data_IF_610076173526
#
_entry.id   IF_610076173526
#
_cell.length_a   1.000
_cell.length_b   1.000
_cell.length_c   1.000
_cell.angle_alpha   90.00
_cell.angle_beta   90.00
_cell.angle_gamma   90.00
#
_symmetry.space_group_name_H-M   'P 1'
#
loop_
_entity.id
_entity.type
_entity.pdbx_description
1 polymer ?
#
# COMPACT_ATOMS: atom_id res chain seq x y z
N UNK A 1 17.70 -15.07 3.32
CA UNK A 1 17.75 -16.72 2.70
C UNK A 1 16.14 -16.80 2.94
N UNK A 2 15.71 -16.62 1.87
CA UNK A 2 14.56 -16.57 0.88
C UNK A 2 13.82 -18.25 0.95
N UNK A 3 14.30 -19.29 0.75
CA UNK A 3 14.11 -20.30 0.56
C UNK A 3 13.96 -21.10 1.89
N UNK A 4 14.71 -20.80 2.94
CA UNK A 4 14.15 -20.93 4.31
C UNK A 4 12.93 -20.43 5.27
N UNK A 5 13.20 -19.06 4.80
CA UNK A 5 12.20 -18.33 5.13
C UNK A 5 10.58 -18.51 4.85
N UNK A 6 10.51 -18.75 3.60
CA UNK A 6 9.33 -19.32 2.97
C UNK A 6 9.23 -20.74 3.05
N UNK A 7 10.02 -21.88 3.50
CA UNK A 7 9.47 -23.04 3.88
C UNK A 7 9.37 -22.87 5.41
N UNK A 8 9.49 -22.36 6.29
CA UNK A 8 9.24 -22.21 7.68
C UNK A 8 7.95 -21.15 7.97
N UNK A 9 7.59 -20.14 7.06
CA UNK A 9 5.95 -19.77 6.90
C UNK A 9 5.61 -20.52 6.26
N UNK A 10 5.37 -21.48 5.05
CA UNK A 10 4.64 -22.32 4.54
C UNK A 10 3.97 -23.75 5.28
N UNK A 11 5.16 -23.92 6.02
CA UNK A 11 5.03 -25.00 7.14
C UNK A 11 4.52 -24.62 8.07
N UNK A 12 4.76 -23.42 8.69
CA UNK A 12 3.30 -22.99 9.78
C UNK A 12 1.93 -22.31 9.07
N UNK A 13 1.90 -21.96 8.09
CA UNK A 13 0.70 -22.14 7.52
C UNK A 13 -0.16 -23.07 7.38
N UNK A 14 0.26 -24.45 7.02
CA UNK A 14 -0.65 -25.55 6.91
C UNK A 14 -0.44 -25.45 7.80
N UNK A 15 0.08 -25.60 9.31
CA UNK A 15 -0.25 -26.44 10.62
C UNK A 15 -1.36 -25.74 11.25
N UNK A 16 -1.59 -23.89 10.90
CA UNK A 16 -2.35 -23.20 11.14
C UNK A 16 -3.91 -23.65 10.54
N UNK A 17 -3.54 -23.86 9.22
CA UNK A 17 -4.89 -24.21 8.56
C UNK A 17 -5.61 -25.58 9.26
N UNK A 18 -4.50 -26.34 9.08
CA UNK A 18 -4.81 -27.90 10.29
C UNK A 18 -5.93 -27.87 11.41
N UNK A 19 -5.38 -26.56 11.92
CA UNK A 19 -5.86 -25.96 13.64
C UNK A 19 -6.87 -24.88 12.86
N UNK A 20 -7.82 -24.59 12.42
CA UNK A 20 -8.63 -24.05 11.82
C UNK A 20 -8.50 -22.26 11.84
N UNK A 21 -6.95 -22.25 12.37
CA UNK A 21 -7.05 -20.77 12.62
C UNK A 21 -6.82 -19.78 11.56
N UNK A 22 -7.71 -19.04 11.16
CA UNK A 22 -7.76 -17.72 10.22
C UNK A 22 -6.58 -16.85 11.10
N UNK A 23 -5.87 -16.44 10.35
CA UNK A 23 -5.06 -14.92 10.11
C UNK A 23 -5.94 -13.50 9.30
N UNK A 24 -6.15 -13.10 9.89
CA UNK A 24 -7.24 -11.89 9.33
C UNK A 24 -5.60 -11.20 8.90
N UNK A 25 -5.36 -11.22 7.14
CA UNK A 25 -4.64 -10.25 6.40
C UNK A 25 -5.04 -8.89 5.99
N UNK A 26 -5.18 -7.96 6.32
CA UNK A 26 -5.43 -6.57 6.15
C UNK A 26 -4.89 -6.30 4.76
N UNK A 27 -3.90 -6.01 4.44
CA UNK A 27 -3.06 -6.11 3.60
C UNK A 27 -2.65 -6.51 2.36
N UNK A 28 -3.95 -7.79 2.39
CA UNK A 28 -3.93 -8.59 1.28
C UNK A 28 -4.15 -7.81 -0.34
N UNK A 29 -4.89 -6.43 -0.32
CA UNK A 29 -5.47 -6.08 -1.18
C UNK A 29 -4.31 -4.97 -1.69
N UNK A 30 -3.60 -4.32 -0.91
CA UNK A 30 -2.34 -3.82 -0.99
C UNK A 30 -1.81 -4.27 -1.73
N UNK A 31 -1.16 -5.85 -1.17
CA UNK A 31 0.06 -6.37 -1.79
C UNK A 31 -0.34 -6.88 -3.35
N UNK A 32 -1.37 -6.86 -3.12
CA UNK A 32 -2.03 -7.78 -4.79
C UNK A 32 -1.51 -6.24 -6.00
N UNK A 33 -1.87 -5.01 -5.43
CA UNK A 33 -1.93 -3.70 -6.05
C UNK A 33 -0.18 -2.70 -6.43
N UNK A 34 0.15 -3.06 -5.41
CA UNK A 34 1.32 -2.79 -5.19
C UNK A 34 2.83 -3.83 -6.00
N UNK A 35 2.10 -5.11 -5.45
CA UNK A 35 3.48 -6.09 -5.97
C UNK A 35 2.93 -6.96 -6.78
N UNK A 36 2.48 -6.99 -7.92
CA UNK A 36 1.47 -7.78 -9.01
C UNK A 36 2.02 -9.50 -9.29
N UNK A 37 3.69 -8.88 -9.85
CA UNK A 37 3.94 -10.27 -10.21
C UNK A 37 4.62 -10.64 -9.30
N UNK A 38 5.23 -10.32 -7.98
CA UNK A 38 5.33 -11.54 -6.55
C UNK A 38 3.69 -11.94 -5.80
N UNK A 39 2.63 -11.02 -6.26
CA UNK A 39 1.19 -11.51 -5.75
C UNK A 39 1.12 -12.61 -6.63
N UNK A 40 1.80 -12.65 -7.83
CA UNK A 40 0.90 -14.01 -8.78
C UNK A 40 2.18 -15.40 -8.80
N UNK A 41 3.66 -14.98 -8.01
CA UNK A 41 3.83 -15.74 -7.56
C UNK A 41 3.77 -16.61 -6.18
N UNK A 42 3.15 -15.78 -5.57
CA UNK A 42 2.63 -16.08 -4.09
C UNK A 42 1.25 -17.15 -4.65
N UNK A 43 0.13 -16.60 -5.12
CA UNK A 43 -0.70 -17.25 -6.10
C UNK A 43 -0.08 -19.09 -6.32
N UNK A 44 1.09 -18.50 -7.41
CA UNK A 44 1.72 -20.10 -8.07
C UNK A 44 2.23 -21.14 -6.76
N UNK A 45 2.59 -20.36 -5.63
CA UNK A 45 3.24 -21.02 -4.32
C UNK A 45 2.23 -22.08 -3.81
N UNK A 46 1.24 -21.14 -3.77
CA UNK A 46 -0.25 -22.05 -2.95
C UNK A 46 -0.35 -22.79 -3.88
N UNK A 47 -0.65 -22.83 -5.56
CA UNK A 47 -0.85 -24.47 -6.07
C UNK A 47 0.08 -25.26 -5.97
N UNK A 48 1.58 -25.08 -5.77
CA UNK A 48 2.64 -26.14 -5.66
C UNK A 48 2.31 -26.53 -4.64
N UNK A 49 2.30 -25.99 -2.81
CA UNK A 49 1.79 -26.62 -2.04
C UNK A 49 0.27 -27.19 -1.74
N UNK A 50 -0.36 -26.72 -2.56
CA UNK A 50 -1.64 -28.10 -2.40
C UNK A 50 -1.38 -29.14 -3.07
N UNK A 51 -0.53 -28.88 -4.43
CA UNK A 51 -0.10 -30.33 -5.20
C UNK A 51 0.69 -31.20 -4.22
N UNK A 52 1.87 -30.71 -3.38
CA UNK A 52 2.73 -31.70 -2.96
C UNK A 52 1.94 -32.20 -1.34
N UNK A 53 1.43 -31.35 -0.73
CA UNK A 53 0.93 -31.50 0.94
C UNK A 53 -0.64 -31.96 0.79
N UNK A 54 -1.24 -31.69 -0.32
CA UNK A 54 -2.92 -31.88 -0.19
C UNK A 54 -3.77 -30.72 0.43
N UNK A 55 -2.77 -30.13 1.03
CA UNK A 55 -3.81 -28.71 1.93
C UNK A 55 -3.79 -28.07 1.14
N UNK A 56 -5.00 -26.82 1.37
CA UNK A 56 -5.63 -25.66 0.66
C UNK A 56 -5.55 -24.81 1.64
N UNK A 57 -4.30 -24.02 0.91
CA UNK A 57 -3.84 -21.96 2.40
C UNK A 57 -4.95 -21.35 1.62
N UNK A 58 -5.42 -20.86 2.53
CA UNK A 58 -5.90 -19.60 2.20
C UNK A 58 -5.29 -18.26 0.93
N UNK A 59 -6.03 -17.45 0.07
CA UNK A 59 -5.28 -16.76 -0.92
C UNK A 59 -4.50 -15.58 0.05
N UNK A 60 -4.69 -15.54 0.53
CA UNK A 60 -4.20 -14.27 2.11
C UNK A 60 -2.42 -14.90 1.58
N UNK A 61 -2.65 -16.70 2.18
CA UNK A 61 -0.88 -16.85 2.48
C UNK A 61 -0.34 -16.71 0.93
N UNK A 62 -0.93 -16.03 0.06
CA UNK A 62 -0.36 -15.61 -1.24
C UNK A 62 0.12 -14.77 -1.31
N UNK A 63 -0.12 -13.80 -0.31
CA UNK A 63 -0.42 -12.28 -0.16
C UNK A 63 1.25 -12.36 0.80
N UNK A 64 0.87 -13.10 1.69
CA UNK A 64 2.29 -13.38 2.85
C UNK A 64 3.44 -13.76 1.88
N UNK A 65 3.39 -14.66 1.24
CA UNK A 65 4.10 -15.63 0.32
C UNK A 65 4.83 -14.30 -0.75
N UNK A 66 3.96 -13.44 -1.18
CA UNK A 66 4.68 -12.42 -2.11
C UNK A 66 5.49 -11.31 -1.41
N UNK A 67 5.07 -10.97 0.15
CA UNK A 67 5.52 -10.18 0.84
C UNK A 67 7.14 -10.88 1.00
N UNK A 68 7.19 -11.45 1.37
CA UNK A 68 8.88 -12.17 1.69
C UNK A 68 9.56 -12.49 0.46
N UNK A 69 8.85 -12.39 -0.57
CA UNK A 69 9.41 -12.43 -2.38
C UNK A 69 10.51 -10.83 -2.55
N UNK A 70 9.21 -9.82 -1.95
CA UNK A 70 9.52 -8.36 -1.99
C UNK A 70 10.70 -8.37 -1.20
N UNK A 71 10.76 -9.02 -0.06
CA UNK A 71 11.92 -8.45 0.78
C UNK A 71 12.91 -9.59 0.98
N UNK A 72 13.12 -10.37 -0.27
CA UNK A 72 14.34 -11.10 -0.83
C UNK A 72 14.81 -9.85 -1.33
N UNK A 73 14.16 -9.39 -2.27
CA UNK A 73 14.50 -8.71 -4.05
C UNK A 73 14.57 -7.15 -3.49
N UNK A 74 14.30 -6.24 -2.33
CA UNK A 74 14.90 -5.34 -1.64
C UNK A 74 16.70 -5.59 -1.33
N UNK A 75 17.20 -4.77 -1.61
CA UNK A 75 18.61 -4.84 -1.65
C UNK A 75 18.88 -5.42 0.01
N UNK A 76 18.06 -3.45 0.46
CA UNK A 76 18.44 -3.89 2.33
C UNK A 76 17.88 -4.64 3.04
N UNK A 77 16.63 -5.48 2.17
CA UNK A 77 16.10 -6.53 3.16
C UNK A 77 15.38 -6.47 4.17
N UNK A 78 15.23 -4.88 4.16
CA UNK A 78 13.79 -4.64 5.33
C UNK A 78 12.86 -4.70 5.28
N UNK A 79 12.27 -6.02 5.57
CA UNK A 79 10.58 -6.19 5.86
C UNK A 79 9.62 -5.04 6.42
N UNK A 80 10.16 -4.49 7.49
CA UNK A 80 10.02 -3.18 8.25
C UNK A 80 9.64 -2.43 7.28
N UNK A 81 10.90 -1.51 6.45
CA UNK A 81 10.26 -0.47 5.42
C UNK A 81 9.22 -0.70 4.42
N UNK A 82 9.14 -1.76 3.81
CA UNK A 82 7.66 -2.63 2.91
C UNK A 82 6.49 -2.41 4.09
N UNK A 83 6.16 -2.99 5.19
CA UNK A 83 5.34 -2.93 6.13
C UNK A 83 5.19 -1.58 6.56
N UNK A 84 5.92 -0.77 6.87
CA UNK A 84 5.71 0.99 6.82
C UNK A 84 4.97 1.22 5.59
N UNK A 85 5.27 1.31 4.36
CA UNK A 85 4.77 2.00 3.27
C UNK A 85 3.14 1.23 2.75
N UNK A 86 3.14 -0.35 3.83
CA UNK A 86 1.68 -0.56 3.39
C UNK A 86 0.82 0.06 4.94
N UNK A 87 1.35 0.27 5.72
CA UNK A 87 0.56 0.83 7.02
C UNK A 87 0.14 1.91 6.43
N UNK A 88 0.84 3.04 5.63
CA UNK A 88 1.00 4.10 5.72
C UNK A 88 -0.28 4.73 4.56
N UNK A 89 0.02 3.30 3.99
CA UNK A 89 -1.09 3.50 2.64
C UNK A 89 -2.49 3.48 3.12
N UNK A 90 -2.99 2.41 4.14
CA UNK A 90 -4.16 1.95 4.75
C UNK A 90 -4.21 3.37 5.55
N UNK A 91 -3.49 3.85 6.32
CA UNK A 91 -3.95 5.36 7.03
C UNK A 91 -4.71 6.52 6.09
N UNK A 92 -3.87 6.69 5.06
CA UNK A 92 -4.16 7.63 4.10
C UNK A 92 -5.29 7.47 3.54
N UNK A 93 -6.12 6.01 2.79
CA UNK A 93 -6.86 5.61 2.29
C UNK A 93 -8.24 6.03 3.82
N UNK A 94 -7.44 5.42 4.85
CA UNK A 94 -8.79 5.87 5.58
C UNK A 94 -8.84 7.29 6.21
N UNK A 95 -7.85 8.15 6.32
CA UNK A 95 -8.03 9.94 5.74
C UNK A 95 -8.94 10.03 4.51
N UNK A 96 -9.04 9.85 3.51
CA UNK A 96 -9.30 10.33 2.07
C UNK A 96 -10.53 9.52 2.36
N UNK A 97 -11.13 8.14 2.67
CA UNK A 97 -12.76 7.85 2.76
C UNK A 97 -13.58 8.74 4.00
N UNK A 98 -12.90 9.15 4.83
CA UNK A 98 -13.39 9.75 6.01
C UNK A 98 -13.75 11.11 5.87
N UNK A 99 -12.62 11.54 5.02
CA UNK A 99 -12.62 13.83 4.60
C UNK A 99 -13.90 13.63 3.26
N UNK A 100 -13.60 12.81 2.82
CA UNK A 100 -14.42 12.88 1.21
C UNK A 100 -15.69 12.37 1.85
N UNK A 101 -15.97 12.02 2.55
CA UNK A 101 -17.05 10.75 2.90
C UNK A 101 -17.38 9.64 1.77
N UNK A 102 -16.64 9.42 1.29
CA UNK A 102 -16.95 8.38 0.45
C UNK A 102 -15.87 6.79 0.22
N UNK A 103 -16.30 6.21 -0.28
CA UNK A 103 -15.77 4.51 0.03
C UNK A 103 -14.98 3.96 -0.97
N UNK A 104 -13.38 3.90 -0.88
CA UNK A 104 -12.82 3.35 -2.26
C UNK A 104 -12.73 2.18 -2.18
N UNK A 105 -13.54 1.53 -3.67
CA UNK A 105 -13.22 0.41 -4.09
C UNK A 105 -11.70 -0.54 -4.52
N UNK A 106 -11.08 -1.09 -3.53
CA UNK A 106 -9.89 -0.93 -3.35
C UNK A 106 -9.72 -2.08 -4.68
N UNK A 107 -10.71 -2.67 -5.11
CA UNK A 107 -10.67 -3.76 -6.41
C UNK A 107 -10.57 -2.83 -7.50
N UNK A 108 -11.11 -1.27 -7.68
CA UNK A 108 -10.79 -0.66 -8.71
C UNK A 108 -9.83 -0.19 -9.32
N UNK A 109 -9.88 -0.52 -10.55
CA UNK A 109 -8.16 0.03 -11.27
C UNK A 109 -8.08 1.64 -11.11
N UNK A 110 -8.60 2.44 -10.48
CA UNK A 110 -7.92 3.82 -9.87
C UNK A 110 -7.52 3.71 -8.75
N UNK A 111 -8.26 2.76 -7.94
CA UNK A 111 -7.82 2.86 -6.19
C UNK A 111 -6.25 1.98 -6.69
N UNK A 112 -5.85 1.17 -7.55
CA UNK A 112 -4.43 0.25 -7.53
C UNK A 112 -3.50 0.98 -8.09
N UNK A 113 -4.16 2.48 -9.08
CA UNK A 113 -2.97 3.53 -9.45
C UNK A 113 -2.79 4.56 -8.35
N UNK A 114 -3.85 4.67 -7.60
CA UNK A 114 -3.91 6.05 -6.27
C UNK A 114 -3.15 5.08 -5.10
N UNK A 115 -2.99 3.56 -4.98
CA UNK A 115 -2.18 2.94 -4.06
C UNK A 115 -0.21 3.25 -4.89
N UNK A 116 -0.62 2.96 -5.82
CA UNK A 116 0.82 3.17 -6.64
C UNK A 116 1.54 3.98 -5.99
N UNK A 117 0.88 5.51 -6.79
CA UNK A 117 1.41 6.54 -6.51
C UNK A 117 1.68 7.43 -5.07
N UNK A 118 0.90 6.43 -3.54
CA UNK A 118 1.07 6.86 -2.54
C UNK A 118 2.73 5.86 -2.26
N UNK A 119 2.65 4.66 -2.77
CA UNK A 119 4.11 4.33 -2.75
C UNK A 119 4.77 4.62 -2.97
N UNK A 120 5.01 5.04 -3.99
CA UNK A 120 6.25 6.73 -4.91
C UNK A 120 6.73 7.39 -3.67
N UNK A 121 5.23 8.35 -3.23
CA UNK A 121 5.42 9.11 -2.60
C UNK A 121 6.02 8.65 -1.12
N UNK A 122 5.65 7.77 -0.62
CA UNK A 122 6.16 6.98 0.75
C UNK A 122 7.97 6.76 0.39
N UNK A 123 8.31 6.37 -0.62
CA UNK A 123 9.41 5.88 -0.87
C UNK A 123 10.61 7.22 -1.32
N UNK A 124 9.91 8.25 -1.50
CA UNK A 124 10.84 9.58 -1.75
C UNK A 124 11.19 9.98 -0.40
N UNK A 125 9.73 10.24 0.20
CA UNK A 125 10.03 10.72 1.81
C UNK A 125 11.02 10.13 2.75
N UNK A 126 10.27 8.32 2.87
CA UNK A 126 11.93 7.73 3.32
C UNK A 126 12.99 8.20 2.98
N UNK A 127 13.47 8.21 1.82
CA UNK A 127 14.60 8.74 0.92
C UNK A 127 15.74 9.66 1.28
N UNK A 128 14.40 10.54 2.32
CA UNK A 128 14.72 12.05 2.04
C UNK A 128 14.59 12.93 1.38
N UNK A 129 14.79 12.36 -0.09
CA UNK A 129 14.02 13.82 -1.03
C UNK A 129 12.86 14.03 -1.09
N UNK A 130 12.38 15.07 -1.05
CA UNK A 130 11.20 15.46 -1.36
C UNK A 130 11.25 15.70 -2.79
N UNK A 131 10.46 16.19 -3.13
CA UNK A 131 10.48 17.21 -4.86
C UNK A 131 10.52 18.30 -4.55
N UNK A 132 10.82 19.24 -5.50
CA UNK A 132 11.50 20.58 -5.57
C UNK A 132 10.73 21.73 -5.66
N UNK A 133 10.65 22.63 -4.69
CA UNK A 133 9.35 23.37 -4.72
C UNK A 133 9.53 24.50 -5.72
N UNK A 134 8.58 23.92 -6.90
CA UNK A 134 8.65 25.11 -8.01
C UNK A 134 7.26 25.50 -8.75
N UNK A 135 5.70 24.43 -8.06
CA UNK A 135 4.68 24.61 -7.82
C UNK A 135 3.58 25.75 -7.34
N UNK A 136 4.60 26.54 -6.34
CA UNK A 136 3.60 26.99 -5.36
C UNK A 136 2.52 27.93 -5.75
N UNK A 137 2.24 28.77 -7.16
CA UNK A 137 1.55 29.60 -7.55
C UNK A 137 -0.06 27.92 -7.73
N UNK A 138 0.38 27.29 -8.52
CA UNK A 138 -0.89 26.24 -9.04
C UNK A 138 -0.97 25.57 -8.02
N UNK A 139 -0.54 24.58 -6.77
CA UNK A 139 -0.66 25.04 -5.47
C UNK A 139 -1.92 25.69 -5.04
N UNK A 140 -1.98 26.76 -5.01
CA UNK A 140 -3.06 28.18 -4.41
C UNK A 140 -4.06 27.74 -5.15
N UNK A 141 -3.91 27.77 -6.23
CA UNK A 141 -5.37 27.88 -7.39
C UNK A 141 -5.70 26.69 -7.51
N UNK A 142 -5.33 25.61 -7.06
CA UNK A 142 -5.75 24.55 -6.97
C UNK A 142 -6.51 24.20 -5.31
N UNK A 143 -6.01 24.75 -4.82
CA UNK A 143 -6.35 24.74 -3.13
C UNK A 143 -7.88 25.62 -3.39
N UNK A 144 -8.19 26.54 -4.00
CA UNK A 144 -9.42 27.27 -4.18
C UNK A 144 -10.18 27.08 -5.02
N UNK A 145 -9.96 26.41 -5.73
CA UNK A 145 -10.77 25.44 -7.13
C UNK A 145 -11.41 23.95 -6.24
N UNK A 146 -10.44 23.11 -5.24
CA UNK A 146 -10.87 22.11 -4.66
C UNK A 146 -10.39 22.35 -3.28
N UNK A 147 -11.30 23.09 -2.26
CA UNK A 147 -10.87 23.20 -0.74
C UNK A 147 -11.03 22.18 0.04
N UNK A 148 -12.01 20.90 -0.25
CA UNK A 148 -12.26 19.96 0.58
C UNK A 148 -10.78 18.73 0.22
N UNK A 149 -10.27 18.62 -0.93
CA UNK A 149 -9.08 17.94 -1.48
C UNK A 149 -7.95 18.34 -0.44
N UNK A 150 -7.67 19.78 -1.20
CA UNK A 150 -6.56 20.40 -0.31
C UNK A 150 -6.73 20.58 1.55
N UNK A 151 -7.62 20.38 1.63
CA UNK A 151 -7.78 19.73 3.03
C UNK A 151 -7.73 18.52 3.43
N UNK A 152 -8.01 17.89 3.31
CA UNK A 152 -7.71 16.01 3.11
C UNK A 152 -5.87 16.03 2.17
N UNK A 153 -5.41 16.53 1.91
CA UNK A 153 -4.30 16.45 1.19
C UNK A 153 -3.04 16.97 2.50
N UNK A 154 -3.66 18.09 3.16
CA UNK A 154 -3.10 18.99 4.10
C UNK A 154 -2.87 17.80 5.24
N UNK A 155 -4.38 17.35 5.74
CA UNK A 155 -4.15 16.40 6.53
C UNK A 155 -3.48 15.21 6.12
N UNK A 156 -3.53 14.62 5.27
CA UNK A 156 -2.26 13.62 5.12
C UNK A 156 -1.28 14.18 5.26
N UNK A 157 -0.70 15.16 5.01
CA UNK A 157 0.30 15.51 5.34
C UNK A 157 1.02 15.91 6.76
N UNK A 158 0.21 16.01 7.23
CA UNK A 158 0.02 16.55 8.83
C UNK A 158 0.27 15.63 9.61
N UNK A 159 -0.35 13.94 9.29
CA UNK A 159 -0.27 13.12 9.85
C UNK A 159 1.19 12.68 9.17
N UNK A 160 1.16 11.97 8.18
CA UNK A 160 2.74 11.78 8.03
C UNK A 160 3.69 12.52 9.00
N UNK A 161 3.95 13.80 9.02
CA UNK A 161 4.82 14.52 9.91
C UNK A 161 4.82 14.34 11.73
N UNK A 162 3.20 13.85 11.71
CA UNK A 162 3.24 13.75 13.15
C UNK A 162 3.81 12.01 13.79
N UNK A 163 3.44 11.10 12.60
CA UNK A 163 3.91 9.88 12.77
C UNK A 163 5.20 9.07 12.48
N UNK A 164 5.65 9.78 11.36
CA UNK A 164 6.92 9.21 10.58
C UNK A 164 7.92 10.49 10.26
N UNK A 165 7.86 11.61 11.22
CA UNK A 165 8.36 12.86 10.80
C UNK A 165 8.83 13.06 9.29
N UNK A 166 8.02 12.86 8.71
CA UNK A 166 8.23 12.65 7.39
C UNK A 166 7.73 14.23 6.69
N UNK A 167 8.27 15.44 6.48
CA UNK A 167 7.98 16.75 5.74
C UNK A 167 7.76 16.79 4.43
N UNK A 168 6.21 16.65 3.84
CA UNK A 168 5.63 17.03 2.81
C UNK A 168 5.97 18.56 2.21
N UNK A 169 6.64 18.54 0.77
CA UNK A 169 7.00 19.96 0.55
C UNK A 169 5.39 19.92 -0.51
N UNK A 170 5.45 21.26 -0.81
CA UNK A 170 4.40 22.12 -1.31
C UNK A 170 4.17 21.01 -2.88
N UNK A 171 5.07 21.20 -3.62
CA UNK A 171 4.82 19.48 -4.70
C UNK A 171 3.72 18.26 -3.73
N UNK A 172 4.63 18.00 -2.95
CA UNK A 172 4.26 16.51 -2.73
C UNK A 172 3.06 17.09 -1.70
N UNK A 173 2.18 17.56 -1.56
CA UNK A 173 0.81 17.99 -1.41
C UNK A 173 -0.12 18.11 -2.75
N UNK A 174 0.63 19.07 -3.64
CA UNK A 174 -0.38 18.89 -5.17
C UNK A 174 -0.66 17.95 -5.78
N UNK A 175 0.41 16.90 -5.43
CA UNK A 175 1.01 15.38 -6.03
C UNK A 175 -0.16 14.59 -4.88
N UNK A 176 -0.52 14.73 -3.82
CA UNK A 176 -1.67 14.27 -2.98
C UNK A 176 -2.77 14.74 -3.55
N UNK A 177 -2.69 15.86 -3.62
CA UNK A 177 -4.51 16.75 -4.50
C UNK A 177 -4.90 15.94 -5.99
N UNK A 178 -3.79 15.80 -6.69
CA UNK A 178 -4.17 15.23 -8.04
C UNK A 178 -4.77 13.68 -7.80
N UNK A 179 -3.82 12.91 -7.24
CA UNK A 179 -4.26 11.66 -6.91
C UNK A 179 -5.41 11.37 -5.87
N UNK A 180 -5.49 12.32 -4.92
CA UNK A 180 -7.29 12.08 -4.24
C UNK A 180 -8.43 12.79 -5.22
N UNK A 181 -8.14 13.50 -4.99
CA UNK A 181 -9.31 14.48 -6.20
C UNK A 181 -9.58 13.12 -7.80
N UNK A 182 -8.76 12.62 -8.41
CA UNK A 182 -9.00 11.22 -9.37
C UNK A 182 -9.23 10.06 -8.98
N UNK A 183 -9.04 9.62 -7.85
CA UNK A 183 -9.60 8.76 -7.00
C UNK A 183 -11.23 8.90 -6.61
N UNK A 184 -11.61 10.07 -5.85
CA UNK A 184 -12.58 10.43 -5.77
C UNK A 184 -14.13 10.66 -6.90
N UNK A 185 -13.56 10.79 -8.14
CA UNK A 185 -14.61 11.37 -9.62
C UNK A 185 -14.64 10.36 -9.90
N UNK A 186 -13.49 8.72 -9.86
CA UNK A 186 -13.85 7.59 -10.24
C UNK A 186 -14.87 6.46 -9.07
N UNK A 187 -15.28 7.10 -7.87
CA UNK A 187 -16.09 6.48 -7.32
C UNK A 187 -17.35 7.57 -7.16
N UNK A 188 -17.56 8.36 -7.99
CA UNK A 188 -18.77 9.04 -7.90
C UNK A 188 -19.23 8.77 -9.08
N UNK A 189 -19.17 7.73 -9.95
CA UNK A 189 -19.59 7.62 -11.47
C UNK A 189 -20.50 6.57 -11.42
#
# INVERSE_FOLDING_TARGET
>A
NLPFTLADHIAFAIKREQQGIRLAMPLAFDVKHLYPQEYELGLRALEIVRQHTKESLPKAEGSSIALHIVSAELESGDLNTMLTALDVLEEITAIVEQKLHISLDRESYSYARFAMHLQFLVQRLQAGNPAHDGSGELLEDLARQYPDIYACATEVAQRLQAEHSWQCSKEEILYLMLHIHRVQIHEEA
#
